data_IF_864033096015
#
_entry.id   IF_864033096015
#
_cell.length_a   1.000
_cell.length_b   1.000
_cell.length_c   1.000
_cell.angle_alpha   90.00
_cell.angle_beta   90.00
_cell.angle_gamma   90.00
#
_symmetry.space_group_name_H-M   'P 1'
#
loop_
_entity.id
_entity.type
_entity.pdbx_description
1 polymer ?
#
# COMPACT_ATOMS: atom_id res chain seq x y z
N UNK A 1 -3.42 -52.29 23.50
CA UNK A 1 -4.34 -50.88 23.75
C UNK A 1 -3.17 -50.06 22.85
N UNK A 2 -4.05 -49.75 21.71
CA UNK A 2 -3.12 -48.30 20.94
C UNK A 2 -4.17 -46.96 21.18
N UNK A 3 -3.30 -46.17 21.96
CA UNK A 3 -3.49 -45.11 22.10
C UNK A 3 -3.34 -44.21 20.91
N UNK A 4 -4.14 -43.95 19.87
CA UNK A 4 -4.36 -42.42 18.71
C UNK A 4 -4.29 -41.75 19.25
N UNK A 5 -3.11 -40.77 19.46
CA UNK A 5 -3.35 -39.25 19.52
C UNK A 5 -3.14 -38.69 18.05
N UNK A 6 -4.43 -38.44 17.86
CA UNK A 6 -5.01 -37.50 16.58
C UNK A 6 -4.44 -36.16 16.92
N UNK A 7 -3.61 -35.29 16.23
CA UNK A 7 -3.88 -34.46 15.41
C UNK A 7 -4.64 -32.60 16.15
N UNK A 8 -3.49 -32.09 16.41
CA UNK A 8 -2.92 -30.72 16.85
C UNK A 8 -2.00 -30.23 15.52
N UNK A 9 -2.08 -30.70 14.70
CA UNK A 9 -1.40 -29.48 13.87
C UNK A 9 -1.53 -28.65 12.98
N UNK A 10 -3.29 -28.31 12.39
CA UNK A 10 -3.90 -28.00 11.70
C UNK A 10 -3.77 -26.15 12.40
N UNK A 11 -4.19 -25.97 13.81
CA UNK A 11 -4.25 -24.44 14.04
C UNK A 11 -3.07 -23.68 14.85
N UNK A 12 -2.11 -23.99 14.87
CA UNK A 12 -0.92 -23.99 15.55
C UNK A 12 0.14 -23.85 14.00
N UNK A 13 0.12 -24.56 13.19
CA UNK A 13 1.02 -24.03 11.41
C UNK A 13 0.27 -22.77 11.11
N UNK A 14 -1.11 -22.60 11.05
CA UNK A 14 -1.71 -21.47 10.80
C UNK A 14 -1.48 -20.14 11.09
N UNK A 15 -1.20 -20.24 12.82
CA UNK A 15 -0.77 -19.49 13.83
C UNK A 15 0.66 -19.05 13.26
N UNK A 16 1.43 -19.61 13.32
CA UNK A 16 2.91 -18.96 13.50
C UNK A 16 3.28 -18.93 11.49
N UNK A 17 2.29 -18.91 10.44
CA UNK A 17 2.52 -18.33 9.32
C UNK A 17 1.99 -17.14 9.48
N UNK A 18 0.84 -16.97 10.27
CA UNK A 18 0.62 -15.12 10.14
C UNK A 18 1.44 -14.74 11.00
N UNK A 19 2.32 -14.86 11.99
CA UNK A 19 2.98 -14.31 12.73
C UNK A 19 4.37 -14.15 12.35
N UNK A 20 4.57 -15.03 11.31
CA UNK A 20 6.23 -14.93 10.62
C UNK A 20 6.09 -14.01 9.92
N UNK A 21 4.48 -13.76 8.76
CA UNK A 21 4.17 -13.03 7.89
C UNK A 21 4.70 -11.34 8.32
N UNK A 22 3.63 -11.01 9.48
CA UNK A 22 3.66 -9.77 10.50
C UNK A 22 5.26 -9.13 10.82
N UNK A 23 6.02 -10.74 11.82
CA UNK A 23 7.37 -10.27 11.32
C UNK A 23 8.85 -9.58 10.28
N UNK A 24 8.30 -10.38 9.22
CA UNK A 24 9.15 -10.27 8.22
C UNK A 24 8.53 -9.43 6.82
N UNK A 25 8.00 -8.23 7.27
CA UNK A 25 7.76 -6.82 6.08
C UNK A 25 8.94 -6.27 6.10
N UNK A 26 9.85 -5.77 6.73
CA UNK A 26 11.64 -5.25 6.72
C UNK A 26 12.68 -6.25 5.89
N UNK A 27 12.37 -7.73 6.06
CA UNK A 27 13.37 -8.60 5.44
C UNK A 27 12.33 -8.55 4.21
N UNK A 28 11.30 -8.18 3.94
CA UNK A 28 10.71 -8.38 2.43
C UNK A 28 10.70 -7.25 1.56
N UNK A 29 11.14 -5.78 1.97
CA UNK A 29 11.16 -4.68 1.73
C UNK A 29 12.91 -4.96 1.20
N UNK A 30 14.09 -5.54 1.90
CA UNK A 30 15.40 -5.67 2.15
C UNK A 30 15.45 -6.73 0.82
N UNK A 31 15.09 -8.06 0.64
CA UNK A 31 15.07 -8.83 -0.44
C UNK A 31 14.47 -8.69 -1.78
N UNK A 32 13.41 -7.50 -1.73
CA UNK A 32 12.53 -6.35 -3.02
C UNK A 32 13.63 -5.18 -3.40
N UNK A 33 15.12 -4.91 -2.86
CA UNK A 33 15.85 -3.88 -2.71
C UNK A 33 15.40 -2.47 -2.71
N UNK A 34 14.06 -2.25 -1.59
CA UNK A 34 13.54 -1.39 -1.46
C UNK A 34 13.86 -0.59 -0.17
N UNK A 35 13.90 0.74 -0.13
CA UNK A 35 13.97 1.55 1.14
C UNK A 35 12.49 2.08 1.17
N UNK A 36 12.36 2.50 1.88
CA UNK A 36 11.39 3.63 2.63
C UNK A 36 11.89 4.64 2.31
N UNK A 37 10.89 5.69 0.94
CA UNK A 37 11.35 7.59 1.32
C UNK A 37 10.68 7.69 3.13
N UNK A 38 11.30 9.10 2.99
CA UNK A 38 10.95 9.77 4.19
C UNK A 38 9.37 10.18 3.80
N UNK A 39 8.70 9.81 5.02
CA UNK A 39 7.04 10.56 5.04
C UNK A 39 6.93 11.68 4.76
N UNK A 40 5.83 12.06 3.93
CA UNK A 40 5.93 13.27 3.18
C UNK A 40 4.96 14.19 4.56
N UNK A 41 5.54 15.52 4.27
CA UNK A 41 4.36 16.41 5.25
C UNK A 41 3.09 16.40 4.45
N UNK A 42 1.90 16.83 5.32
CA UNK A 42 0.99 17.55 4.82
C UNK A 42 1.00 18.27 3.94
N UNK A 43 0.23 18.41 3.26
CA UNK A 43 -0.03 19.80 1.96
C UNK A 43 -0.96 20.43 2.64
N UNK A 44 -1.46 20.56 3.86
CA UNK A 44 -2.47 21.55 4.36
C UNK A 44 -2.93 21.27 5.88
N UNK A 45 -3.83 22.06 6.59
CA UNK A 45 -4.32 21.75 7.66
C UNK A 45 -4.82 20.58 7.64
N UNK A 46 -4.39 18.90 7.86
CA UNK A 46 -4.79 17.73 8.23
C UNK A 46 -3.59 17.24 8.66
N UNK A 47 -3.76 15.81 8.86
CA UNK A 47 -2.78 15.44 9.71
C UNK A 47 -2.86 13.89 8.50
N UNK A 48 -1.68 13.53 8.43
CA UNK A 48 -1.15 12.28 7.72
C UNK A 48 -1.83 10.42 8.11
N UNK A 49 -2.02 10.55 9.07
CA UNK A 49 -2.69 9.75 9.54
C UNK A 49 -3.59 9.78 10.93
N UNK A 50 -4.47 8.97 10.94
CA UNK A 50 -5.55 9.54 12.20
C UNK A 50 -5.70 8.09 12.83
N UNK A 51 -5.99 7.82 13.89
CA UNK A 51 -6.20 6.43 14.78
C UNK A 51 -7.47 6.56 15.43
N UNK A 52 -8.31 5.30 15.35
CA UNK A 52 -9.89 5.47 15.37
C UNK A 52 -10.16 4.18 15.97
N UNK A 53 -9.74 3.39 16.80
CA UNK A 53 -9.97 1.88 17.91
C UNK A 53 -8.43 1.84 17.30
N UNK A 54 -9.01 0.16 16.27
CA UNK A 54 -7.89 -0.48 16.17
C UNK A 54 -7.63 -0.35 14.23
N UNK A 55 -8.48 0.72 13.90
CA UNK A 55 -7.93 1.29 12.22
C UNK A 55 -7.60 2.63 11.95
N UNK A 56 -6.24 2.70 11.50
CA UNK A 56 -5.59 4.20 10.81
C UNK A 56 -6.04 4.44 9.64
N UNK A 57 -6.97 4.99 9.48
CA UNK A 57 -7.34 6.28 8.39
C UNK A 57 -5.96 7.37 7.70
N UNK A 58 -5.41 6.71 6.09
CA UNK A 58 -4.00 7.88 6.29
C UNK A 58 -4.67 8.61 5.24
N UNK A 59 -3.90 10.03 5.17
CA UNK A 59 -4.70 10.96 3.91
C UNK A 59 -4.06 10.29 2.49
N UNK A 60 -4.38 11.05 1.38
CA UNK A 60 -3.77 11.12 0.33
C UNK A 60 -2.61 10.92 -0.11
N UNK A 61 -1.81 9.88 -0.55
CA UNK A 61 -0.55 10.71 -1.21
C UNK A 61 -0.29 10.61 -2.27
N UNK A 62 0.16 11.64 -3.18
CA UNK A 62 0.35 11.63 -4.51
C UNK A 62 1.88 10.99 -4.91
N UNK A 63 2.06 10.15 -6.10
CA UNK A 63 3.24 9.72 -6.82
C UNK A 63 4.29 10.69 -6.63
N UNK A 64 5.59 10.53 -5.75
CA UNK A 64 6.67 10.71 -6.03
C UNK A 64 7.44 10.19 -5.44
N UNK A 65 9.17 10.80 -6.21
CA UNK A 65 10.34 10.28 -6.04
C UNK A 65 11.43 11.13 -5.57
N UNK A 66 12.80 10.88 -5.08
CA UNK A 66 13.50 11.61 -4.71
C UNK A 66 13.87 12.78 -5.44
N UNK A 67 13.40 13.12 -7.29
CA UNK A 67 13.57 13.59 -7.50
C UNK A 67 12.14 14.91 -7.99
N UNK A 68 11.26 14.68 -6.88
CA UNK A 68 10.29 15.19 -6.83
C UNK A 68 8.89 14.62 -7.15
N UNK A 69 7.43 15.07 -7.78
CA UNK A 69 6.39 14.71 -8.26
C UNK A 69 6.47 13.60 -9.67
N UNK A 70 5.86 12.75 -9.77
CA UNK A 70 5.83 12.11 -10.72
C UNK A 70 4.85 12.39 -11.43
N UNK A 71 4.49 13.21 -12.70
CA UNK A 71 3.58 14.05 -13.06
C UNK A 71 3.00 13.06 -14.68
N UNK A 72 1.92 13.54 -14.90
CA UNK A 72 1.81 13.41 -15.87
C UNK A 72 0.05 12.91 -16.67
N UNK A 73 -0.77 12.33 -17.08
CA UNK A 73 -1.62 12.08 -17.83
C UNK A 73 -1.69 10.90 -18.30
N UNK A 74 -2.35 9.48 -17.80
CA UNK A 74 -2.17 8.11 -18.50
C UNK A 74 -2.93 7.82 -19.97
N UNK A 75 -2.54 7.38 -21.15
CA UNK A 75 -2.72 7.44 -21.95
C UNK A 75 -2.94 9.00 -22.76
N UNK A 76 -2.34 9.65 -22.59
CA UNK A 76 -1.35 10.79 -23.31
C UNK A 76 -0.58 10.98 -23.38
N UNK A 77 0.55 11.34 -22.66
CA UNK A 77 1.44 11.27 -22.13
C UNK A 77 2.63 10.38 -21.37
N UNK A 78 1.28 9.30 -20.85
CA UNK A 78 2.05 8.22 -19.80
C UNK A 78 1.24 6.57 -19.80
N UNK A 79 2.28 5.86 -19.76
CA UNK A 79 1.92 4.75 -20.24
C UNK A 79 1.13 4.17 -18.86
N UNK A 80 0.48 3.19 -19.14
CA UNK A 80 -0.10 2.01 -17.57
C UNK A 80 1.25 1.49 -17.14
N UNK A 81 2.28 1.15 -17.20
CA UNK A 81 3.92 0.87 -17.11
C UNK A 81 4.09 1.78 -16.18
N UNK A 82 4.04 3.16 -16.64
CA UNK A 82 5.10 4.38 -15.79
C UNK A 82 3.71 4.66 -14.55
N UNK A 83 2.18 4.50 -14.98
CA UNK A 83 1.46 4.81 -13.66
C UNK A 83 1.53 3.53 -12.77
N UNK A 84 1.86 2.17 -13.10
CA UNK A 84 2.14 1.09 -12.31
C UNK A 84 3.05 0.97 -11.50
N UNK A 85 4.17 1.92 -11.46
CA UNK A 85 5.53 2.17 -11.05
C UNK A 85 4.99 3.69 -9.98
N UNK A 86 4.32 4.35 -10.46
CA UNK A 86 3.87 5.39 -9.76
C UNK A 86 2.89 5.06 -8.96
N UNK A 87 1.98 3.91 -9.04
CA UNK A 87 1.76 3.66 -7.34
C UNK A 87 2.24 2.94 -6.91
N UNK A 88 3.56 2.33 -7.23
CA UNK A 88 3.71 1.42 -6.15
C UNK A 88 4.79 2.88 -5.19
N UNK A 89 5.14 3.80 -6.34
CA UNK A 89 5.93 4.96 -5.18
C UNK A 89 4.97 4.97 -4.23
N UNK A 90 2.97 5.71 -4.33
CA UNK A 90 2.65 5.86 -3.35
C UNK A 90 2.66 5.03 -2.52
N UNK A 91 2.69 3.67 -2.74
CA UNK A 91 2.58 2.17 -1.87
C UNK A 91 3.72 2.40 -0.66
N UNK A 92 4.63 2.98 -1.09
CA UNK A 92 6.06 3.10 -0.51
C UNK A 92 6.11 4.49 0.56
N UNK A 93 5.08 5.92 0.17
CA UNK A 93 5.25 6.84 0.65
C UNK A 93 3.96 6.22 1.62
N UNK A 94 2.85 5.33 1.42
CA UNK A 94 2.11 4.97 2.43
C UNK A 94 2.95 4.22 3.51
N UNK A 95 3.54 3.39 2.96
CA UNK A 95 4.14 2.64 4.32
C UNK A 95 4.96 3.26 5.14
N UNK A 96 5.87 5.00 4.59
CA UNK A 96 6.52 5.49 5.06
C UNK A 96 5.54 6.39 6.05
N UNK A 97 4.17 6.80 6.02
CA UNK A 97 3.58 7.61 6.95
C UNK A 97 2.92 6.70 8.27
N UNK A 98 3.16 5.22 7.73
CA UNK A 98 2.57 4.49 8.81
C UNK A 98 3.73 3.87 9.64
N UNK A 99 5.08 3.80 9.24
CA UNK A 99 5.91 3.50 10.02
C UNK A 99 6.60 5.13 10.62
N UNK A 100 6.07 6.15 10.40
CA UNK A 100 6.52 7.14 11.23
C UNK A 100 5.36 7.59 12.42
N UNK A 101 4.51 7.01 11.86
CA UNK A 101 2.52 7.09 12.72
C UNK A 101 2.96 6.13 14.12
N UNK A 102 3.41 5.04 13.57
CA UNK A 102 3.49 3.53 14.17
C UNK A 102 4.69 3.01 15.46
N UNK A 103 5.76 3.80 14.61
CA UNK A 103 7.28 4.15 14.84
C UNK A 103 7.22 2.28 14.48
N UNK A 104 6.90 1.32 13.91
CA UNK A 104 7.00 0.18 13.38
C UNK A 104 5.81 -0.13 12.47
N UNK A 105 5.85 -0.57 11.07
CA UNK A 105 5.12 -1.77 10.22
C UNK A 105 4.61 -2.81 10.67
N UNK A 106 5.81 -3.45 11.55
CA UNK A 106 5.24 -4.60 12.86
C UNK A 106 4.33 -4.72 13.64
N UNK A 107 3.61 -3.64 13.62
CA UNK A 107 2.05 -3.67 14.13
C UNK A 107 0.99 -3.45 13.02
N UNK A 108 1.18 -3.26 11.90
CA UNK A 108 0.48 -3.35 10.49
C UNK A 108 -0.26 -4.74 10.69
N UNK A 109 -1.11 -5.34 11.09
CA UNK A 109 -2.12 -7.18 11.19
C UNK A 109 -3.12 -7.05 9.58
N UNK A 110 -3.23 -5.84 8.65
CA UNK A 110 -3.97 -5.86 7.84
C UNK A 110 -3.89 -4.60 7.11
N UNK A 111 -3.97 -4.47 6.19
CA UNK A 111 -4.48 -3.55 4.94
C UNK A 111 -6.15 -3.83 4.65
N UNK A 112 -7.11 -2.73 5.21
CA UNK A 112 -8.53 -2.86 5.00
C UNK A 112 -8.80 -2.65 3.80
N UNK A 113 -8.23 -1.45 3.31
CA UNK A 113 -9.14 -0.88 2.09
C UNK A 113 -7.72 0.23 1.42
N UNK A 114 -7.88 0.31 -0.29
CA UNK A 114 -6.78 0.53 -0.59
C UNK A 114 -7.80 2.02 -1.62
N UNK A 115 -7.46 3.05 -1.67
CA UNK A 115 -8.30 3.66 -2.73
C UNK A 115 -7.25 4.40 -3.98
N UNK A 116 -7.51 4.23 -4.91
CA UNK A 116 -6.48 4.96 -5.82
C UNK A 116 -7.14 5.50 -7.19
N UNK A 117 -6.38 6.58 -7.42
CA UNK A 117 -6.94 7.14 -8.52
C UNK A 117 -5.72 7.64 -9.40
N UNK A 118 -6.09 7.57 -10.60
CA UNK A 118 -5.14 8.03 -12.00
C UNK A 118 -5.41 8.90 -12.44
N UNK A 119 -4.53 9.73 -12.31
CA UNK A 119 -4.86 11.22 -13.43
C UNK A 119 -4.88 10.27 -14.95
N UNK A 120 -5.78 10.19 -15.70
CA UNK A 120 -5.84 9.91 -16.89
C UNK A 120 -7.23 10.44 -18.17
N UNK A 121 -6.65 10.33 -19.04
CA UNK A 121 -7.78 11.03 -20.54
C UNK A 121 -9.17 10.06 -20.27
N UNK A 122 -10.28 10.81 -20.71
CA UNK A 122 -11.59 10.26 -20.44
C UNK A 122 -11.51 9.07 -21.20
N UNK A 123 -12.60 7.90 -20.37
CA UNK A 123 -12.39 7.38 -20.74
C UNK A 123 -11.85 5.83 -20.74
N UNK A 124 -10.66 6.44 -20.00
CA UNK A 124 -9.83 5.46 -19.37
C UNK A 124 -10.57 4.14 -18.41
N UNK A 125 -9.81 3.04 -18.87
CA UNK A 125 -10.77 1.51 -18.29
C UNK A 125 -9.19 0.97 -17.50
N UNK A 126 -8.41 1.11 -17.48
CA UNK A 126 -7.37 0.51 -17.53
C UNK A 126 -6.49 0.69 -15.81
N UNK A 127 -7.38 2.09 -15.14
CA UNK A 127 -7.06 1.92 -13.38
C UNK A 127 -6.85 0.96 -12.87
N UNK A 128 -7.51 0.12 -12.70
CA UNK A 128 -6.94 -1.20 -12.07
C UNK A 128 -5.31 -1.78 -12.02
N UNK A 129 -5.27 -1.49 -13.61
CA UNK A 129 -3.94 -2.20 -13.87
C UNK A 129 -2.37 -1.45 -13.61
N UNK A 130 -2.93 0.18 -13.35
CA UNK A 130 -2.16 1.22 -12.72
C UNK A 130 -2.11 0.36 -11.46
N UNK A 131 -2.70 0.75 -10.62
CA UNK A 131 -3.09 0.25 -9.10
C UNK A 131 -2.31 -0.72 -8.60
N UNK A 132 -2.32 -1.69 -9.79
CA UNK A 132 -1.70 -3.22 -9.02
C UNK A 132 -0.49 -2.99 -8.59
N UNK A 133 0.48 -1.77 -9.10
CA UNK A 133 1.73 -1.62 -9.14
C UNK A 133 1.29 -1.52 -6.82
N UNK A 134 0.65 -1.06 -6.81
CA UNK A 134 0.52 -0.87 -5.08
C UNK A 134 0.24 -2.07 -4.62
N UNK A 135 -0.86 -2.78 -4.73
CA UNK A 135 -1.56 -3.78 -4.30
C UNK A 135 -0.39 -5.04 -4.25
N UNK A 136 0.26 -5.09 -5.49
CA UNK A 136 1.19 -6.45 -5.86
C UNK A 136 2.29 -6.08 -4.78
N UNK A 137 2.94 -4.44 -4.28
CA UNK A 137 3.89 -4.25 -3.53
C UNK A 137 3.78 -4.59 -2.01
N UNK A 138 1.80 -4.08 -1.90
CA UNK A 138 1.44 -4.60 -0.16
C UNK A 138 1.32 -6.16 0.04
N UNK A 139 1.13 -7.08 -1.31
CA UNK A 139 1.20 -8.36 -1.00
C UNK A 139 2.89 -8.78 -0.80
N UNK A 140 3.34 -8.25 -1.34
CA UNK A 140 5.17 -8.41 -1.27
C UNK A 140 5.37 -8.54 -0.34
N UNK A 141 5.31 -7.14 0.77
CA UNK A 141 5.91 -6.63 2.01
C UNK A 141 4.84 -7.49 3.00
N UNK A 142 3.57 -7.24 2.92
CA UNK A 142 2.53 -8.00 4.16
C UNK A 142 2.30 -9.27 4.11
N UNK A 143 2.12 -10.18 2.60
CA UNK A 143 1.88 -11.10 2.62
C UNK A 143 -0.21 -11.02 2.46
N UNK A 144 -0.51 -12.30 3.17
CA UNK A 144 -2.07 -12.22 3.01
C UNK A 144 -2.59 -10.86 3.84
N UNK A 145 -1.95 -10.24 4.96
CA UNK A 145 -2.40 -9.12 5.43
C UNK A 145 -2.19 -8.02 4.58
N UNK A 146 -1.36 -7.86 3.22
CA UNK A 146 -1.66 -7.09 2.11
C UNK A 146 -2.85 -6.96 1.16
N UNK A 147 -3.43 -7.76 1.53
CA UNK A 147 -4.32 -8.49 0.55
C UNK A 147 -6.07 -7.43 1.42
N UNK A 148 -6.71 -6.39 0.12
CA UNK A 148 -7.56 -5.36 0.64
C UNK A 148 -8.44 -5.24 0.06
N UNK A 149 -9.39 -4.89 0.35
CA UNK A 149 -10.96 -4.40 -0.59
C UNK A 149 -10.22 -2.82 -1.69
N UNK A 150 -10.69 -2.97 -3.03
CA UNK A 150 -10.04 -1.54 -3.41
C UNK A 150 -10.79 -0.91 -3.98
N UNK A 151 -11.05 0.51 -4.14
CA UNK A 151 -11.29 1.49 -5.77
C UNK A 151 -10.36 1.99 -6.36
N UNK A 152 -10.21 1.47 -7.46
CA UNK A 152 -9.00 2.10 -8.56
C UNK A 152 -9.81 2.51 -9.90
N UNK A 153 -9.86 3.85 -9.95
CA UNK A 153 -10.67 4.97 -10.72
C UNK A 153 -9.47 5.78 -11.61
N UNK A 154 -9.88 6.44 -12.65
CA UNK A 154 -9.04 7.50 -13.26
C UNK A 154 -10.16 8.35 -13.23
N UNK A 155 -8.95 9.63 -12.78
CA UNK A 155 -9.66 11.45 -12.75
C UNK A 155 -9.09 11.93 -13.56
N UNK A 156 -9.87 13.15 -14.12
CA UNK A 156 -9.35 14.58 -14.91
C UNK A 156 -8.23 15.33 -14.35
N UNK A 157 -8.13 14.88 -13.51
CA UNK A 157 -6.47 15.59 -12.64
C UNK A 157 -6.34 15.34 -11.36
N UNK A 158 -5.24 15.21 -10.39
CA UNK A 158 -4.20 14.66 -9.18
C UNK A 158 -3.55 16.72 -8.64
N UNK A 159 -3.22 16.88 -7.66
CA UNK A 159 -2.80 17.72 -6.97
C UNK A 159 -1.27 17.96 -7.68
N UNK A 160 -1.00 19.28 -7.75
CA UNK A 160 0.20 19.28 -8.64
C UNK A 160 0.60 18.34 -10.04
N UNK A 161 -0.10 18.18 -10.54
CA UNK A 161 -0.43 17.93 -11.39
C UNK A 161 0.20 15.67 -11.83
N UNK A 162 0.44 15.29 -10.25
CA UNK A 162 0.24 14.03 -10.11
C UNK A 162 -0.04 12.91 -11.29
N UNK A 163 0.54 12.01 -11.18
CA UNK A 163 -0.05 10.73 -11.91
C UNK A 163 -1.02 9.65 -11.32
N UNK A 164 -0.83 9.36 -10.17
CA UNK A 164 -1.59 8.20 -9.07
C UNK A 164 -1.16 9.32 -7.96
N UNK A 165 -2.60 9.52 -7.06
CA UNK A 165 -2.64 9.53 -5.90
C UNK A 165 -3.17 7.81 -5.12
N UNK A 166 -2.82 7.86 -3.81
CA UNK A 166 -3.30 6.49 -3.00
C UNK A 166 -4.01 6.97 -1.61
N UNK A 167 -5.17 6.27 -1.43
CA UNK A 167 -5.47 6.92 -0.05
C UNK A 167 -5.58 5.25 0.91
N UNK A 168 -5.26 4.84 1.78
CA UNK A 168 -5.54 3.71 2.54
C UNK A 168 -5.63 3.64 3.97
N UNK A 169 -6.50 2.28 4.48
CA UNK A 169 -7.19 2.11 5.82
C UNK A 169 -6.56 1.32 6.29
N UNK A 170 -6.11 0.97 7.09
CA UNK A 170 -4.86 -0.12 8.03
C UNK A 170 -5.23 -0.78 9.36
N UNK A 171 -5.40 -1.64 9.80
CA UNK A 171 -5.95 -2.15 11.32
C UNK A 171 -4.20 -2.91 11.59
N UNK A 172 -4.19 -2.22 12.71
CA UNK A 172 -3.58 -2.83 13.72
C UNK A 172 -3.92 -3.23 15.19
#
# INVERSE_FOLDING_TARGET
MRLIVTEERGVGATLLLTMDHILDCYEALQRLGVTLPAAPAPGGNYCSAKTVGNLIFLAGVISQSSDGVITGTVGLDKSVEEGYEAAKQCALLQMAVLEKHLGSLKKVRGIASVNGYVNSVAGFADSPKVINGASDLFMAVFGEPGRHVRAAIGVSGLPRHALVELQMTVEI
#
